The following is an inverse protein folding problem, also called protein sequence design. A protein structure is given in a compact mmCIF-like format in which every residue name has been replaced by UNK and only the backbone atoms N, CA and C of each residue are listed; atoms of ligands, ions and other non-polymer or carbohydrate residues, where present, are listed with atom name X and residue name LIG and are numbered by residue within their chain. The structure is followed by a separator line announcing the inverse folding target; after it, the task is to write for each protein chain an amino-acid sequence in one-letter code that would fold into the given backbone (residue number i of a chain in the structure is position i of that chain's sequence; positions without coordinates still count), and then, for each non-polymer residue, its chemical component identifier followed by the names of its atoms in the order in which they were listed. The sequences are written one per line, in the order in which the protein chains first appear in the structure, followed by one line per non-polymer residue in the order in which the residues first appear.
data_IF_711680367755
#
_entry.id   IF_711680367755
#
_cell.length_a   1.000
_cell.length_b   1.000
_cell.length_c   1.000
_cell.angle_alpha   90.00
_cell.angle_beta   90.00
_cell.angle_gamma   90.00
#
_symmetry.space_group_name_H-M   'P 1'
#
loop_
_entity.id
_entity.type
_entity.pdbx_description
1 polymer ?
#
# COMPACT_ATOMS: atom_id res chain seq x y z
N UNK A 1 -19.44 53.99 -22.65
CA UNK A 1 -18.55 53.64 -21.18
C UNK A 1 -19.18 52.19 -21.13
N UNK A 2 -18.55 51.13 -21.10
CA UNK A 2 -18.99 49.79 -20.23
C UNK A 2 -19.05 50.48 -18.46
N UNK A 3 -20.67 50.01 -18.38
CA UNK A 3 -21.35 49.79 -16.57
C UNK A 3 -20.18 48.80 -15.91
N UNK A 4 -19.54 49.21 -15.27
CA UNK A 4 -18.90 48.05 -13.97
C UNK A 4 -20.20 47.01 -13.59
N UNK A 5 -19.38 46.19 -13.70
CA UNK A 5 -20.05 45.15 -13.43
C UNK A 5 -20.46 44.74 -11.80
N UNK A 6 -21.96 44.84 -11.41
CA UNK A 6 -21.87 44.21 -10.12
C UNK A 6 -20.65 43.30 -9.30
N UNK A 7 -20.25 43.81 -8.18
CA UNK A 7 -19.31 43.38 -7.90
C UNK A 7 -19.44 41.97 -6.66
N UNK A 8 -20.82 41.63 -6.43
CA UNK A 8 -21.84 40.65 -6.07
C UNK A 8 -21.91 39.45 -7.18
N UNK A 9 -22.30 39.77 -8.61
CA UNK A 9 -22.57 38.49 -9.50
C UNK A 9 -21.37 37.90 -10.01
N UNK A 10 -19.95 38.91 -9.58
CA UNK A 10 -18.66 38.52 -9.97
C UNK A 10 -18.44 37.55 -9.71
N UNK A 11 -18.42 37.62 -7.75
CA UNK A 11 -18.51 36.79 -6.91
C UNK A 11 -19.05 35.82 -6.78
N UNK A 12 -20.38 35.45 -6.94
CA UNK A 12 -21.42 34.33 -7.13
C UNK A 12 -21.18 33.69 -8.90
N UNK A 13 -20.52 34.29 -9.31
CA UNK A 13 -20.53 33.79 -11.05
C UNK A 13 -18.72 32.76 -10.59
N UNK A 14 -17.77 33.45 -10.00
CA UNK A 14 -16.66 32.53 -9.76
C UNK A 14 -16.62 32.25 -8.56
N UNK A 15 -17.39 31.85 -7.62
CA UNK A 15 -17.85 31.09 -6.51
C UNK A 15 -18.50 29.62 -7.39
N UNK A 16 -19.09 29.89 -8.17
CA UNK A 16 -19.86 29.24 -9.07
C UNK A 16 -19.11 28.09 -9.96
N UNK A 17 -18.02 28.84 -10.56
CA UNK A 17 -16.90 28.23 -11.11
C UNK A 17 -16.05 27.78 -10.42
N UNK A 18 -15.46 28.14 -9.26
CA UNK A 18 -15.18 27.69 -8.34
C UNK A 18 -15.61 25.88 -7.90
N UNK A 19 -16.91 26.06 -7.17
CA UNK A 19 -17.06 24.50 -7.53
C UNK A 19 -17.43 23.78 -8.16
N UNK A 20 -17.70 24.31 -9.47
CA UNK A 20 -17.30 23.66 -11.06
C UNK A 20 -15.84 23.20 -11.22
N UNK A 21 -14.97 23.84 -11.29
CA UNK A 21 -13.61 23.60 -10.98
C UNK A 21 -13.19 21.84 -10.28
N UNK A 22 -13.43 22.47 -8.57
CA UNK A 22 -13.47 21.21 -7.65
C UNK A 22 -14.17 20.25 -8.49
N UNK A 23 -15.31 20.30 -8.89
CA UNK A 23 -15.90 18.39 -9.38
C UNK A 23 -15.31 18.29 -10.40
N UNK A 24 -15.01 19.22 -11.34
CA UNK A 24 -14.12 18.71 -12.71
C UNK A 24 -12.86 18.14 -12.50
N UNK A 25 -11.90 19.07 -11.69
CA UNK A 25 -10.80 18.16 -10.92
C UNK A 25 -10.75 17.01 -10.35
N UNK A 26 -11.99 17.13 -9.55
CA UNK A 26 -12.14 15.58 -9.13
C UNK A 26 -12.25 14.44 -9.82
N UNK A 27 -13.21 14.74 -10.52
CA UNK A 27 -13.90 13.45 -11.94
C UNK A 27 -12.59 12.93 -12.98
N UNK A 28 -11.99 14.13 -13.15
CA UNK A 28 -11.29 14.19 -14.76
C UNK A 28 -9.70 13.85 -14.56
N UNK A 29 -9.43 14.14 -13.27
CA UNK A 29 -8.36 14.20 -12.35
C UNK A 29 -8.03 12.77 -12.07
N UNK A 30 -9.26 12.59 -11.36
CA UNK A 30 -9.26 11.21 -11.17
C UNK A 30 -9.00 10.25 -12.12
N UNK A 31 -9.91 10.19 -12.67
CA UNK A 31 -9.60 9.40 -14.10
C UNK A 31 -8.22 9.22 -14.81
N UNK A 32 -7.57 10.23 -14.42
CA UNK A 32 -5.77 10.64 -15.07
C UNK A 32 -5.76 9.58 -14.16
N UNK A 33 -5.45 10.25 -12.81
CA UNK A 33 -4.72 9.20 -11.91
C UNK A 33 -5.01 8.03 -12.31
N UNK A 34 -5.74 7.48 -12.29
CA UNK A 34 -6.30 6.02 -12.48
C UNK A 34 -5.36 5.19 -13.43
N UNK A 35 -5.10 5.86 -14.08
CA UNK A 35 -4.25 5.73 -15.26
C UNK A 35 -2.57 5.22 -14.43
N UNK A 36 -2.18 5.79 -13.75
CA UNK A 36 -0.87 5.81 -12.59
C UNK A 36 -0.48 4.42 -12.01
N UNK A 37 0.14 3.38 -12.34
CA UNK A 37 0.05 2.05 -11.78
C UNK A 37 1.08 1.87 -10.95
N UNK A 38 1.58 3.07 -10.50
CA UNK A 38 3.09 2.75 -9.56
C UNK A 38 3.26 4.18 -8.19
N UNK A 39 3.21 4.02 -7.33
CA UNK A 39 3.12 5.03 -5.77
C UNK A 39 4.66 6.07 -6.65
N UNK A 40 5.62 5.36 -7.15
CA UNK A 40 6.81 5.77 -8.04
C UNK A 40 5.95 7.53 -8.43
N UNK A 41 5.35 6.67 -9.82
CA UNK A 41 4.78 7.39 -10.97
C UNK A 41 3.96 9.11 -9.79
N UNK A 42 3.39 8.86 -8.88
CA UNK A 42 2.69 10.29 -8.02
C UNK A 42 3.59 10.98 -7.23
N UNK A 43 4.72 10.20 -6.98
CA UNK A 43 6.40 11.19 -6.82
C UNK A 43 6.32 12.73 -7.15
N UNK A 44 6.44 13.09 -8.94
CA UNK A 44 6.67 13.72 -9.61
C UNK A 44 5.55 14.57 -9.43
N UNK A 45 4.05 14.41 -8.86
CA UNK A 45 2.83 15.06 -8.56
C UNK A 45 2.67 15.54 -7.71
N UNK A 46 3.67 15.12 -6.45
CA UNK A 46 3.09 15.82 -4.99
C UNK A 46 3.35 16.79 -4.95
N UNK A 47 4.49 17.86 -5.41
CA UNK A 47 4.73 18.75 -4.92
C UNK A 47 4.13 20.01 -6.06
N UNK A 48 3.84 20.97 -5.49
CA UNK A 48 3.39 22.04 -6.59
C UNK A 48 4.08 22.52 -7.61
N UNK A 49 3.58 22.99 -8.98
CA UNK A 49 4.69 23.42 -9.70
C UNK A 49 5.61 24.20 -9.76
N UNK A 50 6.73 24.69 -9.92
CA UNK A 50 7.43 25.62 -9.83
C UNK A 50 7.64 26.84 -10.03
N UNK A 51 6.50 27.14 -11.23
CA UNK A 51 5.98 28.27 -11.88
C UNK A 51 4.52 28.54 -11.44
N UNK A 52 4.53 29.72 -10.88
CA UNK A 52 2.91 29.89 -10.84
C UNK A 52 3.14 31.42 -11.08
N UNK A 53 1.57 31.74 -10.81
CA UNK A 53 1.08 33.45 -11.88
C UNK A 53 1.28 33.59 -10.39
N UNK A 54 2.50 35.05 -10.42
CA UNK A 54 2.59 35.85 -9.50
C UNK A 54 1.59 36.72 -9.48
N UNK A 55 0.51 36.69 -10.02
CA UNK A 55 -0.91 37.91 -9.52
C UNK A 55 -2.16 36.80 -9.24
N UNK A 56 -1.92 35.23 -8.85
CA UNK A 56 -2.94 34.57 -8.54
C UNK A 56 -3.43 34.95 -7.13
N UNK A 57 -2.34 35.11 -6.36
CA UNK A 57 -2.61 35.22 -5.00
C UNK A 57 -3.64 36.24 -4.68
N UNK A 58 -3.28 37.79 -5.44
CA UNK A 58 -4.16 38.48 -5.29
C UNK A 58 -5.08 38.27 -6.34
N UNK A 59 -5.50 37.57 -7.11
CA UNK A 59 -6.94 37.12 -7.79
C UNK A 59 -7.77 36.59 -6.66
N UNK A 60 -7.03 35.66 -5.99
CA UNK A 60 -7.79 34.59 -4.89
C UNK A 60 -8.10 35.68 -3.31
N UNK A 61 -7.66 36.59 -3.32
CA UNK A 61 -7.92 37.57 -1.84
C UNK A 61 -8.77 38.63 -2.51
N UNK A 62 -8.97 39.85 -3.78
CA UNK A 62 -9.41 40.07 -4.17
C UNK A 62 -11.06 39.85 -4.71
N UNK A 63 -10.64 38.67 -5.71
CA UNK A 63 -11.95 38.12 -6.16
C UNK A 63 -12.76 36.72 -5.53
N UNK A 64 -11.66 36.18 -4.77
CA UNK A 64 -12.29 34.76 -4.22
C UNK A 64 -12.82 35.27 -2.01
N UNK A 65 -12.04 36.48 -2.29
CA UNK A 65 -12.31 36.78 -0.78
C UNK A 65 -11.85 36.13 0.21
N UNK A 66 -10.95 34.80 -0.38
CA UNK A 66 -10.29 33.81 0.43
C UNK A 66 -8.54 33.72 0.58
N UNK A 67 -7.88 34.63 1.48
CA UNK A 67 -6.56 35.26 1.05
C UNK A 67 -5.34 34.38 1.18
N UNK A 68 -5.57 33.16 1.27
CA UNK A 68 -4.90 32.01 2.07
C UNK A 68 -4.95 30.40 1.35
N UNK A 69 -6.18 30.13 0.32
CA UNK A 69 -6.16 29.14 -0.93
C UNK A 69 -5.51 29.10 -1.72
N UNK A 70 -4.76 27.86 -1.03
CA UNK A 70 -3.82 26.86 -1.80
C UNK A 70 -4.66 26.05 -2.86
N UNK A 71 -4.63 26.31 -4.03
CA UNK A 71 -5.44 25.60 -5.20
C UNK A 71 -4.40 24.12 -5.20
N UNK A 72 -3.42 23.95 -5.65
CA UNK A 72 -2.54 22.98 -5.24
C UNK A 72 -2.94 21.84 -4.16
N UNK A 73 -3.03 22.25 -2.89
CA UNK A 73 -3.76 21.54 -1.49
C UNK A 73 -4.91 21.11 -1.79
N UNK A 74 -5.91 22.30 -2.22
CA UNK A 74 -7.50 21.72 -1.90
C UNK A 74 -7.98 21.05 -3.71
N UNK A 75 -7.26 20.70 -4.87
CA UNK A 75 -7.53 20.62 -6.18
C UNK A 75 -7.47 19.20 -6.15
N UNK A 76 -5.91 19.34 -5.59
CA UNK A 76 -5.00 17.77 -6.33
C UNK A 76 -4.56 16.84 -5.24
N UNK A 77 -4.27 17.51 -3.98
CA UNK A 77 -3.50 16.66 -3.52
C UNK A 77 -4.14 15.76 -2.20
N UNK A 78 -5.93 15.74 -2.23
CA UNK A 78 -6.62 14.76 -1.95
C UNK A 78 -6.89 13.72 -2.83
N UNK A 79 -6.97 13.99 -4.16
CA UNK A 79 -6.68 13.27 -5.54
C UNK A 79 -5.51 12.20 -5.51
N UNK A 80 -4.13 13.13 -5.36
CA UNK A 80 -2.97 11.98 -5.12
C UNK A 80 -3.03 11.55 -3.81
N UNK A 81 -3.30 11.75 -3.02
CA UNK A 81 -4.23 10.93 -1.49
C UNK A 81 -4.62 10.04 -1.59
N UNK A 82 -5.76 9.82 -2.38
CA UNK A 82 -6.87 8.84 -2.84
C UNK A 82 -6.34 7.78 -3.71
N UNK A 83 -5.35 7.95 -4.83
CA UNK A 83 -5.08 7.35 -5.83
C UNK A 83 -3.84 6.57 -4.80
N UNK A 84 -3.16 6.89 -4.16
CA UNK A 84 -1.99 6.39 -3.35
C UNK A 84 -2.34 5.48 -2.52
N UNK A 85 -3.72 5.48 -1.92
CA UNK A 85 -4.32 4.94 -1.00
C UNK A 85 -4.92 3.43 -1.87
N UNK A 86 -5.40 3.81 -2.99
CA UNK A 86 -5.81 2.66 -4.07
C UNK A 86 -4.62 1.56 -4.46
N UNK A 87 -3.42 2.72 -4.50
CA UNK A 87 -2.48 1.44 -5.00
C UNK A 87 -2.00 0.84 -3.75
N UNK A 88 -2.00 1.32 -2.58
CA UNK A 88 -1.28 0.74 -1.66
C UNK A 88 -2.08 -0.59 -0.96
N UNK A 89 -3.69 -0.62 -0.89
CA UNK A 89 -4.49 -1.71 -1.36
C UNK A 89 -4.65 -2.34 -2.32
N UNK A 90 -4.38 -1.99 -3.67
CA UNK A 90 -4.02 -3.22 -5.05
C UNK A 90 -2.58 -4.10 -4.67
N UNK A 91 -1.49 -3.11 -4.04
CA UNK A 91 -0.23 -3.85 -3.77
C UNK A 91 -0.28 -5.14 -2.50
N UNK A 92 -1.17 -4.96 -1.42
CA UNK A 92 -1.37 -5.51 -0.53
C UNK A 92 -2.33 -6.76 -0.95
N UNK A 93 -3.32 -6.75 -1.83
CA UNK A 93 -4.12 -7.52 -2.22
C UNK A 93 -3.45 -8.99 -3.72
N UNK A 94 -2.54 -8.03 -4.18
CA UNK A 94 -1.68 -8.58 -5.16
C UNK A 94 -0.68 -9.60 -4.10
N UNK A 95 0.43 -9.13 -3.04
CA UNK A 95 0.73 -9.83 -2.01
C UNK A 95 -0.40 -10.65 -1.38
N UNK A 96 -1.10 -10.57 -1.02
CA UNK A 96 -2.22 -11.41 -0.51
C UNK A 96 -2.55 -12.71 -1.47
N UNK A 97 -2.95 -12.43 -2.90
CA UNK A 97 -2.94 -13.80 -3.77
C UNK A 97 -2.08 -14.29 -4.09
N UNK A 98 -0.88 -13.46 -4.01
CA UNK A 98 0.84 -14.51 -4.31
C UNK A 98 1.34 -15.66 -3.16
N UNK A 99 0.38 -15.11 -1.90
CA UNK A 99 0.96 -15.86 -0.58
C UNK A 99 0.18 -17.08 -0.45
N UNK A 100 -1.33 -16.85 -0.75
CA UNK A 100 -2.58 -17.82 -1.02
C UNK A 100 -2.50 -18.68 -2.37
N UNK A 101 -1.33 -18.42 -3.31
CA UNK A 101 -0.91 -19.31 -3.98
C UNK A 101 0.16 -20.26 -3.66
N UNK A 102 1.30 -19.72 -2.81
CA UNK A 102 2.80 -20.00 -2.78
C UNK A 102 2.08 -21.03 -1.46
N UNK A 103 1.05 -20.58 -0.64
CA UNK A 103 0.57 -21.62 0.60
C UNK A 103 -0.50 -22.56 -0.33
N UNK A 104 -1.05 -22.84 -1.23
CA UNK A 104 -1.67 -23.85 -2.01
C UNK A 104 -0.34 -25.15 -2.46
N UNK A 105 0.28 -24.01 -2.76
CA UNK A 105 1.64 -25.33 -3.71
C UNK A 105 2.35 -25.40 -2.83
N UNK A 106 2.57 -25.18 -1.60
CA UNK A 106 3.20 -25.98 -0.19
C UNK A 106 2.70 -26.82 0.43
N UNK A 107 1.18 -27.10 0.48
CA UNK A 107 0.66 -27.77 0.78
C UNK A 107 0.04 -28.74 -0.28
N UNK A 108 -0.13 -28.73 -1.05
CA UNK A 108 0.24 -29.47 -2.45
C UNK A 108 1.24 -30.53 -2.53
N UNK A 109 2.34 -29.98 -2.81
CA UNK A 109 3.65 -30.52 -3.12
C UNK A 109 4.12 -31.53 -1.38
N UNK A 110 3.50 -30.67 -0.14
CA UNK A 110 3.34 -31.82 1.21
C UNK A 110 2.68 -32.89 1.24
N UNK A 111 0.84 -32.85 0.61
CA UNK A 111 0.46 -34.47 0.46
C UNK A 111 1.13 -35.31 -0.67
N UNK A 112 1.95 -34.44 -1.91
CA UNK A 112 2.47 -35.62 -2.59
C UNK A 112 3.54 -36.34 -2.57
N UNK A 113 3.95 -35.72 -1.65
CA UNK A 113 5.84 -35.77 -0.49
C UNK A 113 5.25 -36.91 0.87
N UNK A 114 3.96 -36.54 1.32
CA UNK A 114 3.54 -37.09 2.41
C UNK A 114 3.21 -39.10 1.71
N UNK A 115 3.63 -39.04 0.90
CA UNK A 115 3.28 -40.44 0.12
C UNK A 115 4.96 -41.41 0.37
N UNK A 116 6.00 -40.43 0.64
CA UNK A 116 7.04 -40.70 1.16
C UNK A 116 7.29 -41.02 2.51
N UNK A 117 7.65 -42.32 3.33
CA UNK A 117 7.61 -43.02 4.39
C UNK A 117 8.56 -41.57 5.61
N UNK A 118 8.16 -42.49 6.68
CA UNK A 118 8.69 -41.55 8.27
C UNK A 118 10.49 -41.77 8.05
N UNK A 119 11.15 -41.75 6.92
CA UNK A 119 12.23 -41.95 6.85
C UNK A 119 13.26 -40.82 6.30
N UNK A 120 12.18 -39.41 6.64
CA UNK A 120 13.12 -38.26 5.79
C UNK A 120 12.92 -37.17 6.61
N UNK A 121 13.41 -37.05 7.95
CA UNK A 121 12.83 -36.11 9.32
C UNK A 121 13.94 -34.84 9.17
N UNK A 122 14.91 -34.97 7.87
CA UNK A 122 15.37 -34.09 7.48
C UNK A 122 14.74 -32.69 6.61
N UNK A 123 13.60 -33.11 6.51
CA UNK A 123 12.78 -32.13 6.10
C UNK A 123 12.01 -30.95 6.95
N UNK A 124 12.10 -31.84 8.13
CA UNK A 124 11.74 -30.90 9.18
C UNK A 124 12.81 -30.31 9.90
N UNK A 125 13.79 -30.99 10.03
CA UNK A 125 15.20 -29.88 10.77
C UNK A 125 15.60 -28.90 9.35
N UNK A 126 16.03 -28.05 9.83
CA UNK A 126 16.99 -26.90 9.22
C UNK A 126 18.19 -27.46 9.26
N UNK A 127 18.85 -27.20 7.83
CA UNK A 127 19.83 -27.11 7.63
C UNK A 127 20.63 -25.86 8.61
N UNK A 128 21.68 -26.34 9.19
CA UNK A 128 22.76 -25.36 9.78
C UNK A 128 23.14 -24.73 8.39
N UNK A 129 23.33 -23.76 8.46
CA UNK A 129 24.16 -23.33 7.52
C UNK A 129 25.26 -21.98 7.78
N UNK A 130 26.82 -22.35 6.98
CA UNK A 130 27.57 -21.20 8.19
C UNK A 130 27.36 -19.63 8.31
N UNK A 131 26.32 -18.87 7.20
CA UNK A 131 25.59 -18.20 7.15
C UNK A 131 24.49 -17.31 8.61
N UNK A 132 24.38 -18.60 9.39
CA UNK A 132 23.46 -17.91 10.19
C UNK A 132 23.89 -18.04 11.38
N UNK A 133 24.92 -17.81 11.75
CA UNK A 133 26.17 -16.99 12.82
C UNK A 133 26.96 -15.61 12.05
N UNK A 134 27.56 -15.42 10.82
CA UNK A 134 28.21 -14.83 10.36
C UNK A 134 27.82 -13.61 10.52
N UNK A 135 26.70 -13.14 10.81
CA UNK A 135 25.92 -11.39 10.27
C UNK A 135 25.09 -11.52 11.68
N UNK A 136 25.75 -10.90 13.05
CA UNK A 136 24.80 -10.79 13.63
C UNK A 136 24.55 -9.13 13.86
N UNK A 137 25.36 -8.43 13.06
CA UNK A 137 24.88 -7.22 12.56
C UNK A 137 23.70 -7.01 11.70
N UNK A 138 23.74 -7.58 10.72
CA UNK A 138 22.33 -7.64 9.47
C UNK A 138 21.46 -8.76 10.03
N UNK A 139 20.52 -7.72 10.76
CA UNK A 139 18.93 -8.49 11.01
C UNK A 139 18.28 -9.14 9.83
N UNK A 140 18.54 -9.08 8.75
CA UNK A 140 18.05 -9.74 7.71
C UNK A 140 19.07 -11.77 8.09
N UNK A 141 19.68 -11.70 8.60
CA UNK A 141 20.35 -13.39 8.82
C UNK A 141 19.88 -14.06 10.08
N UNK A 142 19.85 -12.81 11.11
CA UNK A 142 19.23 -13.33 12.20
C UNK A 142 17.88 -13.77 12.42
N UNK A 143 17.27 -13.50 11.28
CA UNK A 143 15.93 -13.74 11.25
C UNK A 143 15.71 -15.09 10.80
N UNK A 144 16.21 -16.27 10.04
CA UNK A 144 16.43 -17.46 9.94
C UNK A 144 16.76 -18.23 11.37
N UNK A 145 17.54 -17.79 12.32
CA UNK A 145 17.76 -18.52 13.22
C UNK A 145 17.10 -17.73 14.55
N UNK A 146 15.87 -16.51 13.97
CA UNK A 146 14.97 -16.67 15.45
C UNK A 146 13.51 -17.34 15.36
N UNK A 147 13.34 -17.63 13.70
CA UNK A 147 12.57 -18.45 12.96
C UNK A 147 12.60 -19.59 13.01
N UNK A 148 13.89 -20.47 13.50
CA UNK A 148 14.63 -21.76 13.60
C UNK A 148 14.25 -21.75 15.21
N UNK A 149 14.67 -20.82 16.19
CA UNK A 149 14.53 -20.64 17.30
C UNK A 149 12.88 -20.91 17.86
N UNK A 150 11.83 -20.44 16.93
CA UNK A 150 10.07 -20.58 17.10
C UNK A 150 9.95 -22.33 16.54
N UNK A 151 10.91 -22.56 16.27
CA UNK A 151 10.30 -24.28 15.16
C UNK A 151 9.71 -23.90 13.95
N UNK A 152 10.08 -22.83 13.85
CA UNK A 152 8.90 -22.76 12.06
C UNK A 152 9.49 -23.42 11.40
N UNK A 153 9.38 -24.05 9.89
CA UNK A 153 9.90 -24.75 9.14
C UNK A 153 10.77 -24.10 8.14
N UNK A 154 11.52 -24.71 7.32
CA UNK A 154 12.15 -24.12 6.30
C UNK A 154 11.30 -23.17 5.40
N UNK A 155 10.19 -24.17 4.83
CA UNK A 155 8.86 -23.52 3.92
C UNK A 155 7.64 -22.56 4.77
N UNK A 156 7.87 -22.15 5.86
CA UNK A 156 7.20 -21.25 6.82
C UNK A 156 8.17 -20.18 6.20
N UNK A 157 9.38 -20.05 6.66
CA UNK A 157 10.41 -18.85 6.34
C UNK A 157 10.06 -18.43 5.15
N UNK A 158 10.21 -19.01 4.12
CA UNK A 158 10.45 -18.92 2.53
C UNK A 158 9.40 -18.20 2.38
N UNK A 159 7.82 -18.27 2.74
CA UNK A 159 6.72 -17.84 2.85
C UNK A 159 6.99 -16.45 3.37
N UNK A 160 7.30 -16.48 4.50
CA UNK A 160 7.52 -15.00 5.60
C UNK A 160 8.32 -14.00 4.44
N UNK A 161 9.50 -14.46 4.11
CA UNK A 161 10.64 -13.48 3.76
C UNK A 161 9.81 -13.41 2.23
N UNK A 162 8.98 -13.97 1.45
CA UNK A 162 8.37 -13.74 0.26
C UNK A 162 7.42 -12.54 0.28
N UNK A 163 6.65 -12.03 1.59
CA UNK A 163 6.15 -11.53 2.26
C UNK A 163 6.59 -10.03 2.23
N UNK A 164 7.51 -10.60 3.65
CA UNK A 164 8.53 -9.35 3.61
C UNK A 164 9.09 -8.34 2.31
N UNK A 165 9.63 -9.03 1.50
CA UNK A 165 10.32 -8.40 0.18
C UNK A 165 9.53 -7.34 -0.25
N UNK A 166 7.70 -7.43 -0.56
CA UNK A 166 6.51 -7.11 -0.43
C UNK A 166 6.46 -5.90 0.12
N UNK A 167 6.28 -6.02 1.45
CA UNK A 167 6.32 -5.31 2.68
C UNK A 167 7.17 -4.20 2.26
N UNK A 168 8.92 -4.64 2.25
CA UNK A 168 9.80 -3.64 2.52
C UNK A 168 9.59 -3.22 1.01
N UNK A 169 9.21 -3.05 -0.54
CA UNK A 169 9.28 -2.68 -1.59
C UNK A 169 8.35 -1.90 -1.33
N UNK A 170 7.20 -1.86 -0.97
CA UNK A 170 5.62 -1.15 -0.40
C UNK A 170 6.28 0.14 -0.06
N UNK A 171 6.84 0.10 1.74
CA UNK A 171 7.64 0.78 2.65
C UNK A 171 7.99 1.72 1.57
N UNK A 172 9.45 1.13 0.82
CA UNK A 172 10.25 2.05 0.00
C UNK A 172 9.49 2.79 -0.84
N UNK A 173 8.45 2.89 -1.71
CA UNK A 173 7.65 3.47 -2.38
C UNK A 173 7.07 4.55 -1.70
N UNK A 174 6.54 4.04 -0.30
CA UNK A 174 5.54 5.15 0.11
C UNK A 174 6.85 6.11 1.13
N UNK A 175 7.99 5.76 1.91
CA UNK A 175 9.17 6.75 2.14
C UNK A 175 9.19 7.37 1.00
N UNK A 176 8.77 6.91 -0.05
CA UNK A 176 9.55 8.43 -1.37
C UNK A 176 8.30 9.35 -1.74
N UNK A 177 7.20 9.01 -1.38
CA UNK A 177 6.01 9.39 -1.44
C UNK A 177 6.24 10.35 -0.20
N UNK A 178 6.47 10.38 0.68
CA UNK A 178 5.97 10.66 2.11
C UNK A 178 7.57 10.59 2.95
N UNK A 179 8.48 11.29 2.84
CA UNK A 179 10.01 10.79 3.49
C UNK A 179 9.67 11.66 5.06
N UNK A 180 10.23 10.69 5.67
CA UNK A 180 10.14 10.75 7.52
C UNK A 180 10.04 12.37 8.00
N UNK A 181 11.26 13.18 7.12
CA UNK A 181 11.47 14.19 7.85
C UNK A 181 10.86 15.49 7.15
N UNK A 182 9.39 15.21 6.59
CA UNK A 182 8.78 16.27 6.13
C UNK A 182 8.13 16.90 7.61
N UNK A 183 8.31 18.57 6.76
CA UNK A 183 8.15 19.59 7.50
C UNK A 183 6.27 19.94 7.51
N UNK A 184 5.99 20.59 6.04
CA UNK A 184 5.02 20.58 5.50
C UNK A 184 3.66 19.96 6.56
N UNK A 185 2.66 20.48 7.23
CA UNK A 185 1.90 20.46 7.74
C UNK A 185 0.81 20.18 6.48
N UNK A 186 0.88 20.16 5.86
CA UNK A 186 -0.07 19.59 4.69
C UNK A 186 0.52 18.26 4.05
N UNK A 187 1.75 18.33 3.97
CA UNK A 187 2.00 16.73 3.80
C UNK A 187 2.67 15.94 5.12
N UNK A 188 2.65 15.80 6.25
CA UNK A 188 2.47 15.32 7.41
C UNK A 188 1.09 14.82 7.50
N UNK A 189 -0.01 15.53 6.75
CA UNK A 189 -1.76 15.21 6.97
C UNK A 189 -1.56 13.77 5.97
N UNK A 190 -1.16 14.33 4.99
CA UNK A 190 -1.07 12.73 4.05
C UNK A 190 -0.38 11.76 4.37
N UNK A 191 1.04 12.12 4.75
CA UNK A 191 1.78 11.06 5.69
C UNK A 191 0.67 10.41 6.33
N UNK A 192 0.19 10.65 7.69
CA UNK A 192 -0.70 10.43 8.84
C UNK A 192 -1.87 9.41 7.93
N UNK A 193 -2.36 9.89 6.91
CA UNK A 193 -4.13 9.49 6.11
C UNK A 193 -3.12 7.65 5.69
N UNK A 194 -2.15 7.83 4.52
CA UNK A 194 -1.56 6.84 4.56
C UNK A 194 -0.81 5.95 5.31
N UNK A 195 -0.49 6.61 6.64
CA UNK A 195 -0.25 5.49 7.43
C UNK A 195 -1.33 4.82 8.00
N UNK A 196 -2.65 5.31 8.26
CA UNK A 196 -3.46 4.90 8.73
C UNK A 196 -4.38 4.15 8.16
N UNK A 197 -4.36 4.13 6.52
CA UNK A 197 -4.80 3.45 5.24
C UNK A 197 -3.64 1.90 5.21
N UNK A 198 -2.60 2.38 5.52
CA UNK A 198 -1.77 0.81 5.43
C UNK A 198 -2.18 -0.05 6.55
N UNK A 199 -2.22 0.85 7.53
CA UNK A 199 -2.05 -0.32 9.27
C UNK A 199 -3.85 -0.92 8.52
N UNK A 200 -4.61 -0.55 8.82
CA UNK A 200 -6.03 -1.05 8.49
C UNK A 200 -6.22 -2.13 7.02
N UNK A 201 -5.58 -1.70 5.81
CA UNK A 201 -5.24 -2.62 4.63
C UNK A 201 -4.54 -4.09 5.48
N UNK A 202 -3.65 -3.82 6.03
CA UNK A 202 -2.27 -4.61 6.51
C UNK A 202 -3.22 -5.49 7.47
N UNK A 203 -4.33 -5.21 8.92
CA UNK A 203 -4.77 -5.51 9.42
C UNK A 203 -5.47 -6.69 8.75
N UNK A 204 -6.59 -6.13 7.68
CA UNK A 204 -7.53 -6.70 7.24
C UNK A 204 -7.03 -8.09 5.85
N UNK A 205 -5.75 -7.71 5.55
CA UNK A 205 -5.14 -8.97 5.38
C UNK A 205 -4.85 -9.87 5.74
N UNK A 206 -4.02 -9.71 6.87
CA UNK A 206 -3.46 -10.75 8.00
C UNK A 206 -4.94 -11.61 8.44
N UNK A 207 -6.26 -10.54 8.73
CA UNK A 207 -7.54 -11.62 9.03
C UNK A 207 -7.46 -12.49 8.06
N UNK A 208 -7.62 -11.95 6.39
CA UNK A 208 -8.57 -12.89 4.88
C UNK A 208 -7.03 -13.85 5.34
N UNK A 209 -6.19 -13.53 5.44
CA UNK A 209 -5.02 -14.53 5.33
C UNK A 209 -5.18 -16.07 6.71
N UNK A 210 -5.56 -15.14 7.86
CA UNK A 210 -5.38 -16.36 8.63
C UNK A 210 -7.02 -17.08 8.60
N UNK A 211 -7.67 -16.14 7.99
CA UNK A 211 -9.27 -16.83 7.75
C UNK A 211 -8.89 -18.00 5.97
N UNK A 212 -7.69 -17.66 5.32
CA UNK A 212 -7.69 -18.79 4.03
C UNK A 212 -6.80 -19.92 4.63
N UNK A 213 -6.24 -19.50 5.80
CA UNK A 213 -5.02 -20.90 6.34
C UNK A 213 -6.12 -21.88 6.78
N UNK A 214 -6.81 -21.53 7.35
CA UNK A 214 -8.10 -21.80 8.15
C UNK A 214 -9.02 -22.86 7.37
N UNK A 215 -9.20 -22.39 6.33
CA UNK A 215 -10.38 -23.18 5.58
C UNK A 215 -9.67 -23.91 4.57
N UNK A 216 -8.07 -23.75 4.27
CA UNK A 216 -7.31 -24.99 3.81
C UNK A 216 -7.15 -25.61 4.42
N UNK A 217 -6.79 -25.80 5.39
CA UNK A 217 -6.56 -26.70 6.65
C UNK A 217 -7.73 -27.62 6.76
N UNK A 218 -8.69 -27.14 7.18
CA UNK A 218 -10.34 -27.60 7.29
C UNK A 218 -10.63 -28.82 6.16
N UNK A 219 -10.13 -27.95 4.54
CA UNK A 219 -10.12 -28.73 3.55
C UNK A 219 -9.31 -29.89 3.16
N UNK A 220 -8.28 -29.91 3.43
CA UNK A 220 -7.33 -31.06 3.80
C UNK A 220 -7.73 -32.21 4.66
N UNK A 221 -8.31 -32.07 5.81
CA UNK A 221 -9.27 -32.98 6.96
C UNK A 221 -10.14 -33.31 6.34
N UNK A 222 -10.95 -32.88 5.89
CA UNK A 222 -12.09 -33.81 5.13
C UNK A 222 -11.17 -34.39 3.85
N UNK A 223 -10.83 -34.50 3.24
CA UNK A 223 -10.62 -35.13 1.67
C UNK A 223 -9.55 -36.70 2.70
N UNK A 224 -8.78 -36.00 3.53
CA UNK A 224 -7.78 -37.20 4.88
C UNK A 224 -9.14 -38.71 5.19
N UNK A 225 -10.10 -37.91 5.74
CA UNK A 225 -10.95 -38.89 6.03
C UNK A 225 -11.61 -39.84 4.85
N UNK A 226 -12.29 -39.07 3.85
CA UNK A 226 -12.74 -39.66 2.99
C UNK A 226 -11.87 -40.60 2.09
N UNK A 227 -10.32 -40.01 1.87
CA UNK A 227 -9.21 -41.26 1.26
C UNK A 227 -9.19 -42.35 2.46
N UNK A 228 -9.29 -42.26 3.81
CA UNK A 228 -8.88 -43.36 4.37
C UNK A 228 -10.05 -44.27 4.80
N UNK A 229 -11.30 -44.07 4.44
CA UNK A 229 -12.50 -45.09 3.76
C UNK A 229 -12.65 -45.53 2.83
N UNK A 230 -11.62 -45.33 2.16
CA UNK A 230 -11.77 -46.71 0.30
C UNK A 230 -10.76 -47.20 0.72
#
# INVERSE_FOLDING_TARGET
SLEPLPEDQVHQAITTWMVWVRSYVKEQGGHLLQRLSSLRSLQGLRDPPSVTCDEWPLVVQRLLRLPNLDMWSELYRSLITSRAQQLVSVHWDAALKQLQQQIRAATQNASLESKQTEVDLMWYMWKESSNDLNNLDNLKTTKGLWLKSKGMTPRVAELCIGLENKVCSLLADLTSLCPEQEVDPALLAISHTLKTHQQTVCATLISRLVQFVKDELRGVTVTSESAAML
#
